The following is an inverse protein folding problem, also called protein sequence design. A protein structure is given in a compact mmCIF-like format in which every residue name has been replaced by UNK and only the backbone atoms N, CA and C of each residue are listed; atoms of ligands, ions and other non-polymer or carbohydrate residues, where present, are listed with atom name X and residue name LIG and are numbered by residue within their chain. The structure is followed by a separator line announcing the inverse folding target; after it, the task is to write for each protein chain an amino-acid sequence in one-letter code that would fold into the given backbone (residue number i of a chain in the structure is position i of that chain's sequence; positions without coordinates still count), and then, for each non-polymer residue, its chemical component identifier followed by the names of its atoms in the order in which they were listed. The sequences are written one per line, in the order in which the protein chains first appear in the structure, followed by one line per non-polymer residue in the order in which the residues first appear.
data_IF_692884960371
#
_entry.id   IF_692884960371
#
_cell.length_a   1.000
_cell.length_b   1.000
_cell.length_c   1.000
_cell.angle_alpha   90.00
_cell.angle_beta   90.00
_cell.angle_gamma   90.00
#
_symmetry.space_group_name_H-M   'P 1'
#
loop_
_entity.id
_entity.type
_entity.pdbx_description
1 polymer ?
#
# COMPACT_ATOMS: atom_id res chain seq x y z
N UNK A 1 0.05 19.43 -25.33
CA UNK A 1 0.33 19.34 -24.06
C UNK A 1 0.86 18.29 -23.83
N UNK A 2 2.05 17.80 -23.39
CA UNK A 2 2.69 16.31 -23.50
C UNK A 2 2.17 16.15 -21.67
N UNK A 3 1.80 15.08 -20.97
CA UNK A 3 2.05 14.80 -19.63
C UNK A 3 2.89 14.20 -18.84
N UNK A 4 4.22 15.45 -19.13
CA UNK A 4 5.42 15.17 -18.48
C UNK A 4 5.75 16.54 -17.03
N UNK A 5 4.65 16.51 -16.38
CA UNK A 5 5.17 16.67 -15.06
C UNK A 5 5.83 15.34 -14.28
N UNK A 6 7.27 16.04 -14.29
CA UNK A 6 8.23 15.36 -13.33
C UNK A 6 7.54 14.62 -12.16
N UNK A 7 7.21 13.32 -11.82
CA UNK A 7 6.39 12.47 -11.28
C UNK A 7 7.72 13.14 -9.82
N UNK A 8 7.55 13.91 -8.67
CA UNK A 8 8.17 13.86 -7.98
C UNK A 8 8.72 12.17 -7.68
N UNK A 9 10.35 11.69 -7.20
CA UNK A 9 9.99 10.59 -6.80
C UNK A 9 9.85 10.65 -5.12
N UNK A 10 9.11 9.21 -5.00
CA UNK A 10 8.13 9.24 -3.68
C UNK A 10 8.32 7.88 -3.07
N UNK A 11 8.40 7.61 -1.92
CA UNK A 11 8.94 6.26 -1.07
C UNK A 11 7.78 6.48 0.36
N UNK A 12 7.90 5.09 0.41
CA UNK A 12 7.38 5.07 1.71
C UNK A 12 8.06 4.89 3.46
N UNK A 13 7.16 6.04 3.69
CA UNK A 13 8.22 6.07 5.33
C UNK A 13 7.36 5.22 5.94
N UNK A 14 8.23 4.12 6.56
CA UNK A 14 7.82 2.84 7.56
C UNK A 14 7.15 3.42 8.92
N UNK A 15 8.32 4.12 9.31
CA UNK A 15 8.28 4.87 10.59
C UNK A 15 6.45 5.68 10.46
N UNK A 16 6.28 6.26 10.03
CA UNK A 16 5.06 7.02 10.00
C UNK A 16 3.92 5.85 9.74
N UNK A 17 4.06 5.01 8.80
CA UNK A 17 3.38 3.86 8.58
C UNK A 17 2.84 2.96 10.33
N UNK A 18 3.98 2.73 10.66
CA UNK A 18 3.75 2.18 12.18
C UNK A 18 3.57 3.22 13.42
N UNK A 19 3.53 4.20 13.59
CA UNK A 19 2.90 5.30 14.04
C UNK A 19 1.31 5.40 14.28
N UNK A 20 1.29 5.62 12.32
CA UNK A 20 -0.64 5.43 11.73
C UNK A 20 -1.05 4.00 12.73
N UNK A 21 -0.32 2.97 12.49
CA UNK A 21 -0.97 1.66 13.17
C UNK A 21 -0.86 1.76 14.64
N UNK A 22 -0.11 2.02 15.17
CA UNK A 22 -0.50 1.53 16.77
C UNK A 22 -1.12 2.67 17.43
N UNK A 23 -1.36 4.31 16.65
CA UNK A 23 -2.38 5.29 17.13
C UNK A 23 -4.32 4.53 16.50
N UNK A 24 -4.24 3.31 16.19
CA UNK A 24 -5.59 2.91 15.52
C UNK A 24 -5.80 1.68 16.69
N UNK A 25 -4.82 1.61 17.19
CA UNK A 25 -4.88 -0.52 17.55
C UNK A 25 -4.68 -1.33 16.67
N UNK A 26 -4.40 -0.66 15.19
CA UNK A 26 -4.70 -2.15 14.32
C UNK A 26 -3.32 -2.84 14.82
N UNK A 27 -3.35 -4.45 14.67
CA UNK A 27 -2.14 -5.41 15.08
C UNK A 27 -1.86 -5.03 13.44
N UNK A 28 -0.03 -5.49 14.13
CA UNK A 28 1.05 -5.29 12.67
C UNK A 28 0.71 -6.93 12.61
N UNK A 29 0.49 -7.96 13.49
CA UNK A 29 0.24 -9.27 12.62
C UNK A 29 -0.60 -9.51 11.76
N UNK A 30 -0.18 -10.57 10.82
CA UNK A 30 -1.02 -11.04 9.55
C UNK A 30 -2.06 -11.76 10.92
N UNK A 31 -3.19 -11.49 10.13
CA UNK A 31 -4.84 -12.11 10.52
C UNK A 31 -4.71 -13.34 10.12
N UNK A 32 -4.13 -13.83 9.00
CA UNK A 32 -4.47 -15.26 8.84
C UNK A 32 -3.40 -16.45 9.62
N UNK A 33 -2.03 -15.85 9.88
CA UNK A 33 -1.04 -16.62 10.37
C UNK A 33 -0.69 -15.78 11.58
N UNK A 34 -1.01 -15.09 12.16
CA UNK A 34 -0.61 -14.23 13.02
C UNK A 34 1.16 -13.93 13.24
N UNK A 35 2.00 -13.89 11.78
CA UNK A 35 3.29 -13.51 11.62
C UNK A 35 3.32 -12.35 11.39
N UNK A 36 4.29 -11.43 12.27
CA UNK A 36 4.43 -9.90 12.24
C UNK A 36 5.58 -9.61 11.22
N UNK A 37 6.09 -10.41 10.67
CA UNK A 37 7.12 -10.17 9.53
C UNK A 37 6.04 -9.78 8.20
N UNK A 38 6.14 -8.57 7.58
CA UNK A 38 6.03 -8.53 6.36
C UNK A 38 6.97 -8.25 5.35
N UNK A 39 6.35 -8.23 3.87
CA UNK A 39 7.45 -7.59 2.99
C UNK A 39 6.82 -6.64 2.50
N UNK A 40 7.22 -5.74 2.12
CA UNK A 40 6.55 -4.82 1.14
C UNK A 40 7.54 -4.71 -0.04
N UNK A 41 6.72 -4.66 -1.44
CA UNK A 41 7.31 -5.27 -2.80
C UNK A 41 8.36 -3.40 -3.07
N UNK A 42 9.45 -3.38 -3.95
CA UNK A 42 10.48 -2.52 -4.18
C UNK A 42 10.43 -2.33 -5.67
N UNK A 43 11.10 -1.46 -6.44
CA UNK A 43 10.89 -1.34 -7.48
C UNK A 43 11.78 -2.55 -8.66
N UNK A 44 12.51 -3.16 -7.87
CA UNK A 44 13.22 -4.46 -8.23
C UNK A 44 11.91 -5.72 -8.53
N UNK A 45 11.18 -5.48 -7.78
CA UNK A 45 9.67 -6.68 -7.57
C UNK A 45 8.77 -6.07 -8.54
N UNK A 46 8.58 -6.34 -9.75
CA UNK A 46 7.05 -6.04 -10.48
C UNK A 46 6.24 -5.20 -9.87
N UNK A 47 5.86 -4.38 -10.25
CA UNK A 47 4.58 -3.71 -10.69
C UNK A 47 3.57 -3.07 -9.86
N UNK A 48 2.94 -1.31 -10.18
CA UNK A 48 2.20 -1.13 -9.17
C UNK A 48 0.78 -2.25 -9.23
N UNK A 49 0.09 -2.52 -7.96
CA UNK A 49 -1.10 -3.07 -7.49
C UNK A 49 -1.65 -2.15 -8.40
N UNK A 50 -2.98 -3.34 -9.15
CA UNK A 50 -4.25 -2.91 -9.62
C UNK A 50 -5.15 -3.13 -8.53
N UNK A 51 -6.04 -2.30 -7.62
CA UNK A 51 -7.26 -2.61 -7.40
C UNK A 51 -8.11 -3.00 -8.23
N UNK A 52 -8.76 -3.84 -8.14
CA UNK A 52 -9.90 -4.08 -9.03
C UNK A 52 -10.60 -3.57 -8.04
N UNK A 53 -11.57 -2.24 -8.59
CA UNK A 53 -12.36 -1.95 -8.31
C UNK A 53 -13.79 -2.47 -8.98
N UNK A 54 -14.47 -3.11 -8.32
CA UNK A 54 -15.95 -3.50 -9.18
C UNK A 54 -16.98 -3.05 -8.95
N UNK A 55 -18.07 -2.45 -9.72
CA UNK A 55 -19.41 -2.27 -9.44
C UNK A 55 -20.08 -3.13 -9.02
N UNK A 56 -20.81 -2.99 -8.16
CA UNK A 56 -22.18 -4.29 -7.51
C UNK A 56 -22.35 -5.01 -8.14
N UNK A 57 -22.64 -5.03 -9.76
CA UNK A 57 -22.76 -5.92 -11.23
C UNK A 57 -21.74 -6.75 -11.47
N UNK A 58 -20.53 -6.96 -10.79
CA UNK A 58 -19.82 -7.59 -11.22
C UNK A 58 -18.24 -6.80 -12.27
N UNK A 59 -18.73 -5.75 -13.24
CA UNK A 59 -18.05 -5.45 -13.84
C UNK A 59 -16.71 -4.79 -13.05
N UNK A 60 -15.42 -5.39 -13.57
CA UNK A 60 -14.21 -5.03 -12.50
C UNK A 60 -13.64 -3.45 -13.66
N UNK A 61 -12.93 -2.20 -12.84
CA UNK A 61 -12.48 -1.37 -13.71
C UNK A 61 -11.37 -1.57 -12.72
N UNK A 62 -9.71 -1.62 -13.70
CA UNK A 62 -8.91 -1.55 -13.03
C UNK A 62 -7.98 -0.11 -13.02
N UNK A 63 -8.09 0.08 -12.07
CA UNK A 63 -7.45 1.51 -11.62
C UNK A 63 -6.24 1.34 -11.06
N UNK A 64 -5.65 2.61 -11.03
CA UNK A 64 -4.02 2.61 -10.33
C UNK A 64 -3.85 3.48 -8.98
N UNK A 65 -4.44 2.90 -8.09
CA UNK A 65 -4.24 3.79 -6.24
C UNK A 65 -2.75 3.78 -5.74
N UNK A 66 -2.55 4.63 -5.49
CA UNK A 66 -1.33 4.62 -4.22
C UNK A 66 -1.79 4.21 -3.17
N UNK A 67 -1.08 3.08 -3.13
CA UNK A 67 -1.67 2.17 -1.76
C UNK A 67 0.01 1.30 -1.44
N UNK A 68 -0.24 1.09 -0.31
CA UNK A 68 0.86 0.56 0.42
C UNK A 68 0.99 -0.95 0.98
N UNK A 69 1.34 -1.91 0.10
CA UNK A 69 1.26 -3.38 -0.25
C UNK A 69 2.34 -4.21 0.53
N UNK A 70 1.62 -5.10 1.58
CA UNK A 70 1.90 -5.76 2.61
C UNK A 70 2.20 -7.18 2.55
N UNK A 71 2.82 -8.07 2.17
CA UNK A 71 3.07 -9.17 1.78
C UNK A 71 3.75 -9.84 3.05
N UNK A 72 2.91 -11.09 3.38
CA UNK A 72 3.28 -11.69 4.60
C UNK A 72 4.34 -12.90 4.05
N UNK A 73 5.01 -12.74 4.96
CA UNK A 73 6.49 -13.90 4.46
C UNK A 73 6.30 -14.65 4.66
N UNK A 74 5.56 -15.57 6.01
CA UNK A 74 5.11 -17.00 5.90
C UNK A 74 3.91 -17.64 5.21
N UNK A 75 2.71 -16.88 4.94
CA UNK A 75 1.31 -17.54 4.67
C UNK A 75 0.89 -16.75 3.16
N UNK A 76 1.51 -15.54 2.79
CA UNK A 76 1.64 -14.87 1.32
C UNK A 76 0.36 -14.22 1.36
N UNK A 77 -0.37 -13.64 2.58
CA UNK A 77 -1.53 -13.11 2.24
C UNK A 77 -0.97 -11.19 2.28
N UNK A 78 -1.67 -11.15 1.63
CA UNK A 78 -1.59 -9.58 0.96
C UNK A 78 -2.94 -8.45 1.37
N UNK A 79 -2.28 -7.66 2.48
CA UNK A 79 -2.70 -6.63 2.74
C UNK A 79 -2.39 -5.17 2.02
N UNK A 80 -3.50 -4.39 2.01
CA UNK A 80 -3.51 -3.27 1.36
C UNK A 80 -4.11 -2.28 2.16
N UNK A 81 -3.09 -0.99 2.25
CA UNK A 81 -3.95 0.18 2.92
C UNK A 81 -3.86 1.83 1.85
N UNK A 82 -5.09 2.41 1.75
CA UNK A 82 -5.08 3.43 0.94
C UNK A 82 -4.07 4.39 0.92
N UNK A 83 -2.83 5.01 0.29
CA UNK A 83 -2.21 5.89 0.38
C UNK A 83 -2.94 7.17 -0.29
N UNK A 84 -4.06 7.79 -0.72
CA UNK A 84 -4.82 8.57 -1.19
C UNK A 84 -4.62 9.48 0.35
N UNK A 85 -4.99 10.66 -0.82
CA UNK A 85 -5.15 12.13 0.22
C UNK A 85 -4.64 12.08 2.00
N UNK A 86 -3.54 11.32 1.72
CA UNK A 86 -3.12 11.59 2.87
C UNK A 86 -3.68 10.91 4.03
N UNK A 87 -4.17 9.48 3.54
CA UNK A 87 -4.69 8.58 4.91
C UNK A 87 -4.58 7.85 5.81
N UNK A 88 -2.77 7.85 5.61
CA UNK A 88 -2.09 7.45 6.74
C UNK A 88 -1.08 8.85 6.51
N UNK A 89 -1.28 9.57 7.55
CA UNK A 89 -0.12 10.86 7.54
C UNK A 89 1.15 10.39 7.53
N UNK A 90 1.69 11.51 6.67
CA UNK A 90 3.21 11.29 6.29
C UNK A 90 3.74 9.77 5.20
N UNK A 91 2.84 9.13 5.20
CA UNK A 91 3.12 7.88 4.99
C UNK A 91 4.17 8.08 3.43
N UNK A 92 4.28 9.26 2.83
CA UNK A 92 4.74 9.34 1.92
C UNK A 92 6.01 10.67 1.68
N UNK A 93 7.05 10.07 1.48
CA UNK A 93 7.78 11.41 1.48
C UNK A 93 8.69 11.61 -0.01
N UNK A 94 8.96 12.57 0.05
CA UNK A 94 9.87 13.32 -1.27
C UNK A 94 11.46 12.45 -1.36
N UNK A 95 12.34 12.41 -2.32
CA UNK A 95 13.39 11.88 -1.92
C UNK A 95 14.22 12.42 -3.27
#
# INVERSE_FOLDING_TARGET
MSADGIRKKRRINLEKVEEFFTSIGASAECPICSNAVWQAPNSESIGGNAVPWGTGSGDMFATGLPVLVMICTKCKFVRQHSLLNDDIPGALEEF
#
